data_IF_616890691202
#
_entry.id   IF_616890691202
#
_cell.length_a   1.000
_cell.length_b   1.000
_cell.length_c   1.000
_cell.angle_alpha   90.00
_cell.angle_beta   90.00
_cell.angle_gamma   90.00
#
_symmetry.space_group_name_H-M   'P 1'
#
loop_
_entity.id
_entity.type
_entity.pdbx_description
1 polymer ?
#
# COMPACT_ATOMS: atom_id res chain seq x y z
N UNK A 1 5.53 6.65 43.23
CA UNK A 1 6.10 7.40 43.00
C UNK A 1 7.35 7.27 42.45
N UNK A 2 8.15 6.88 41.56
CA UNK A 2 8.71 5.89 40.72
C UNK A 2 8.50 6.04 39.00
N UNK A 3 8.90 6.98 38.13
CA UNK A 3 8.47 6.60 37.11
C UNK A 3 9.60 5.57 36.49
N UNK A 4 8.65 4.77 35.88
CA UNK A 4 9.72 3.91 34.84
C UNK A 4 9.29 3.79 33.09
N UNK A 5 9.27 5.22 32.74
CA UNK A 5 9.01 5.66 31.06
C UNK A 5 10.08 4.95 30.11
N UNK A 6 8.92 3.28 29.80
CA UNK A 6 9.48 2.27 28.91
C UNK A 6 9.46 2.46 27.64
N UNK A 7 10.14 3.51 27.32
CA UNK A 7 9.92 3.45 25.51
C UNK A 7 9.14 2.47 24.85
N UNK A 8 8.25 3.39 24.05
CA UNK A 8 7.60 2.84 22.77
C UNK A 8 8.27 2.22 21.92
N UNK A 9 8.09 0.97 21.24
CA UNK A 9 8.71 0.28 20.69
C UNK A 9 8.40 0.18 19.21
N UNK A 10 8.80 1.70 18.61
CA UNK A 10 8.74 2.02 17.47
C UNK A 10 8.14 1.26 16.13
N UNK A 11 6.84 1.70 15.57
CA UNK A 11 6.53 1.62 14.09
C UNK A 11 7.54 2.41 13.03
N UNK A 12 8.13 3.37 12.81
CA UNK A 12 8.73 4.19 12.20
C UNK A 12 9.82 3.74 11.61
N UNK A 13 10.36 2.60 11.85
CA UNK A 13 11.64 1.60 10.31
C UNK A 13 10.92 1.68 9.38
N UNK A 14 9.95 0.88 9.70
CA UNK A 14 9.52 0.40 7.90
C UNK A 14 9.02 1.73 6.88
N UNK A 15 8.64 2.99 8.02
CA UNK A 15 7.93 4.10 6.74
C UNK A 15 9.10 5.13 6.18
N UNK A 16 10.17 4.61 7.18
CA UNK A 16 11.47 5.45 7.01
C UNK A 16 12.16 4.82 6.06
N UNK A 17 12.59 3.52 5.97
CA UNK A 17 12.64 2.56 4.87
C UNK A 17 12.05 2.81 3.37
N UNK A 18 10.48 3.02 3.39
CA UNK A 18 9.69 3.35 2.44
C UNK A 18 10.36 4.60 1.59
N UNK A 19 10.54 5.98 2.77
CA UNK A 19 11.08 6.94 2.28
C UNK A 19 12.17 6.90 1.49
N UNK A 20 13.54 6.13 2.31
CA UNK A 20 14.86 5.75 1.51
C UNK A 20 14.34 5.47 0.12
N UNK A 21 13.59 4.50 0.11
CA UNK A 21 13.55 3.68 -1.14
C UNK A 21 12.94 4.32 -2.46
N UNK A 22 12.30 5.25 -2.06
CA UNK A 22 11.34 6.59 -2.50
C UNK A 22 12.71 7.75 -3.51
N UNK A 23 13.52 8.12 -2.12
CA UNK A 23 14.27 8.87 -2.46
C UNK A 23 15.38 8.64 -3.77
N UNK A 24 15.82 7.22 -3.27
CA UNK A 24 16.92 6.31 -4.23
C UNK A 24 16.34 6.45 -5.01
N UNK A 25 15.10 6.02 -5.65
CA UNK A 25 14.48 6.14 -7.19
C UNK A 25 14.35 7.07 -7.65
N UNK A 26 14.03 8.40 -6.91
CA UNK A 26 14.04 9.25 -7.33
C UNK A 26 15.40 9.70 -7.77
N UNK A 27 16.41 9.79 -7.10
CA UNK A 27 17.86 9.59 -7.65
C UNK A 27 18.25 9.22 -9.10
N UNK A 28 18.10 8.26 -8.59
CA UNK A 28 18.18 6.94 -9.83
C UNK A 28 17.63 7.19 -11.09
N UNK A 29 16.10 8.03 -11.08
CA UNK A 29 15.64 8.32 -12.88
C UNK A 29 16.22 9.86 -12.73
N UNK A 30 16.28 10.72 -12.06
CA UNK A 30 17.03 11.75 -12.29
C UNK A 30 18.14 12.01 -13.02
N UNK A 31 19.19 10.78 -12.66
CA UNK A 31 20.64 10.68 -13.17
C UNK A 31 20.46 9.43 -14.89
N UNK A 32 19.47 8.80 -14.72
CA UNK A 32 19.01 8.22 -16.14
C UNK A 32 18.80 9.41 -17.11
N UNK A 33 17.60 9.95 -16.60
CA UNK A 33 17.00 11.35 -17.47
C UNK A 33 18.26 12.45 -17.92
N UNK A 34 19.25 12.38 -17.03
CA UNK A 34 20.27 13.60 -17.16
C UNK A 34 20.89 12.31 -18.03
N UNK A 35 21.51 11.03 -18.26
CA UNK A 35 22.34 10.21 -19.06
C UNK A 35 21.47 10.21 -20.60
N UNK A 36 20.19 10.18 -20.52
CA UNK A 36 19.52 9.96 -21.44
C UNK A 36 19.87 11.69 -22.71
N UNK A 37 19.71 12.53 -21.84
CA UNK A 37 19.69 13.70 -22.61
C UNK A 37 21.04 14.57 -23.16
N UNK A 38 22.09 14.14 -22.34
CA UNK A 38 23.51 13.88 -22.81
C UNK A 38 23.79 13.01 -23.99
N UNK A 39 23.31 11.69 -23.86
CA UNK A 39 23.46 11.26 -25.53
C UNK A 39 22.81 11.93 -26.38
N UNK A 40 21.63 12.21 -26.11
CA UNK A 40 20.71 13.34 -27.43
C UNK A 40 21.75 13.89 -28.00
N UNK A 41 21.82 15.12 -26.76
CA UNK A 41 22.85 16.42 -26.84
C UNK A 41 23.90 15.92 -28.06
N UNK A 42 24.69 14.59 -27.87
CA UNK A 42 25.54 14.50 -28.78
C UNK A 42 25.26 14.16 -30.01
N UNK A 43 23.90 13.60 -30.13
CA UNK A 43 23.78 12.88 -31.41
C UNK A 43 23.07 14.13 -32.37
N UNK A 44 22.70 15.44 -31.67
CA UNK A 44 22.18 16.80 -32.06
C UNK A 44 23.72 17.24 -33.02
N UNK A 45 25.05 17.78 -31.78
CA UNK A 45 26.01 18.06 -32.20
C UNK A 45 26.82 17.31 -33.64
N UNK A 46 26.83 15.78 -33.53
CA UNK A 46 27.12 15.21 -35.01
C UNK A 46 26.37 15.61 -36.18
N UNK A 47 25.00 15.20 -35.92
CA UNK A 47 24.15 15.48 -37.14
C UNK A 47 24.41 16.70 -37.42
N UNK A 48 24.38 17.79 -37.02
CA UNK A 48 25.17 19.03 -37.14
C UNK A 48 26.19 19.89 -37.86
N UNK A 49 27.30 18.84 -36.85
CA UNK A 49 28.41 19.17 -37.64
C UNK A 49 28.67 18.22 -38.48
N UNK A 50 28.25 17.04 -39.40
CA UNK A 50 28.03 16.69 -40.78
C UNK A 50 27.25 17.14 -41.31
N UNK A 51 26.13 18.22 -41.60
CA UNK A 51 25.29 18.32 -42.27
C UNK A 51 26.38 20.17 -42.38
N UNK A 52 26.79 20.57 -41.73
CA UNK A 52 27.41 21.47 -41.58
C UNK A 52 28.71 21.77 -42.54
N UNK A 53 29.30 20.80 -42.38
CA UNK A 53 30.63 20.70 -43.17
C UNK A 53 30.30 20.25 -44.79
N UNK A 54 29.39 19.44 -44.97
CA UNK A 54 28.78 19.30 -46.02
C UNK A 54 28.32 20.67 -46.77
N UNK A 55 27.46 21.27 -46.09
CA UNK A 55 26.54 22.85 -47.24
C UNK A 55 27.90 23.48 -46.91
N UNK A 56 28.76 23.76 -46.17
CA UNK A 56 29.61 24.39 -46.72
C UNK A 56 30.82 23.97 -47.65
N UNK A 57 31.06 22.74 -47.77
CA UNK A 57 32.15 22.14 -48.85
C UNK A 57 31.00 22.37 -50.19
N UNK A 58 29.88 22.13 -50.01
CA UNK A 58 29.50 22.61 -51.16
C UNK A 58 29.18 24.40 -51.71
N UNK A 59 29.13 24.95 -51.17
CA UNK A 59 29.04 26.46 -51.32
C UNK A 59 30.25 27.00 -51.44
N UNK A 60 31.68 26.12 -50.84
CA UNK A 60 32.86 26.78 -51.21
C UNK A 60 33.18 26.39 -52.45
N UNK A 61 32.54 24.93 -53.28
CA UNK A 61 33.15 24.67 -54.35
C UNK A 61 32.82 25.88 -55.78
N UNK A 62 32.36 26.59 -55.62
CA UNK A 62 32.38 27.59 -56.54
C UNK A 62 33.52 28.81 -56.59
N UNK A 63 33.64 29.36 -55.29
CA UNK A 63 34.77 30.53 -55.07
C UNK A 63 35.94 29.83 -55.11
N UNK A 64 35.92 28.42 -54.80
CA UNK A 64 37.57 27.65 -54.93
C UNK A 64 37.75 27.80 -56.22
N UNK A 65 36.93 27.26 -57.14
CA UNK A 65 37.53 27.33 -58.71
C UNK A 65 37.45 28.21 -59.14
N UNK A 66 37.22 29.65 -58.95
CA UNK A 66 37.25 30.81 -59.16
C UNK A 66 38.46 31.41 -58.97
N UNK A 67 39.48 30.94 -57.91
CA UNK A 67 40.55 31.42 -56.46
C UNK A 67 40.06 32.35 -55.84
N UNK A 68 38.74 32.42 -55.70
CA UNK A 68 37.94 34.05 -54.65
C UNK A 68 38.22 33.58 -53.02
N UNK A 69 39.78 33.69 -53.06
CA UNK A 69 39.17 34.31 -51.67
C UNK A 69 39.05 34.95 -51.17
N UNK A 70 38.40 36.28 -51.08
CA UNK A 70 37.56 36.53 -50.49
C UNK A 70 36.11 35.94 -50.24
N UNK A 71 35.44 35.88 -51.33
CA UNK A 71 34.16 34.84 -51.50
C UNK A 71 34.53 33.67 -50.39
N UNK A 72 35.39 32.90 -50.41
CA UNK A 72 35.83 32.13 -49.44
C UNK A 72 35.91 32.71 -48.00
N UNK A 73 36.80 33.69 -47.65
CA UNK A 73 36.73 34.49 -46.31
C UNK A 73 35.57 35.17 -45.75
N UNK A 74 34.16 36.00 -46.91
CA UNK A 74 33.08 35.78 -46.46
C UNK A 74 32.37 34.29 -46.19
N UNK A 75 32.04 33.62 -46.88
CA UNK A 75 31.47 32.18 -46.78
C UNK A 75 32.20 32.15 -45.57
N UNK A 76 33.43 31.97 -44.97
CA UNK A 76 33.79 30.94 -43.45
C UNK A 76 33.47 32.19 -43.01
N UNK A 77 32.91 33.49 -42.55
CA UNK A 77 32.98 34.99 -41.73
C UNK A 77 31.41 34.62 -41.42
N UNK A 78 30.16 34.14 -42.86
CA UNK A 78 28.84 34.05 -42.26
C UNK A 78 28.19 32.31 -41.50
N UNK A 79 29.52 31.43 -41.69
CA UNK A 79 29.37 30.14 -40.61
C UNK A 79 29.83 30.55 -39.91
N UNK A 80 30.54 31.21 -39.80
CA UNK A 80 31.38 31.20 -38.27
C UNK A 80 30.46 32.32 -37.29
N UNK A 81 29.71 32.58 -37.61
CA UNK A 81 28.55 33.66 -36.78
C UNK A 81 27.39 33.20 -35.96
N UNK A 82 27.13 31.34 -36.34
CA UNK A 82 26.44 30.82 -35.68
C UNK A 82 27.07 30.44 -34.37
N UNK A 83 26.87 30.44 -33.31
CA UNK A 83 27.08 30.10 -31.84
C UNK A 83 27.22 29.17 -31.64
N UNK A 84 26.97 27.64 -32.81
CA UNK A 84 27.33 26.30 -32.24
C UNK A 84 28.74 26.01 -32.88
N UNK A 85 29.29 27.21 -33.57
CA UNK A 85 30.77 26.91 -34.66
C UNK A 85 31.78 28.04 -33.84
N UNK A 86 32.63 27.06 -33.50
CA UNK A 86 33.67 27.98 -33.21
C UNK A 86 34.89 28.68 -34.13
N UNK A 87 35.10 27.45 -34.65
CA UNK A 87 36.23 27.90 -36.12
C UNK A 87 35.31 27.05 -36.89
N UNK A 88 35.65 27.77 -38.47
CA UNK A 88 36.06 27.12 -39.96
C UNK A 88 37.13 27.23 -40.76
N UNK A 89 37.81 26.52 -41.20
CA UNK A 89 38.65 26.38 -42.16
C UNK A 89 38.38 25.91 -43.42
N UNK A 90 39.21 26.55 -44.74
CA UNK A 90 39.19 25.84 -45.35
C UNK A 90 40.51 25.62 -46.34
N UNK A 91 40.91 24.67 -46.61
CA UNK A 91 41.66 24.22 -46.95
C UNK A 91 41.69 23.61 -48.69
N UNK A 92 43.09 23.54 -48.85
CA UNK A 92 43.10 23.52 -50.36
C UNK A 92 43.55 21.72 -50.20
N UNK A 93 43.49 20.79 -51.61
CA UNK A 93 44.09 20.02 -51.99
C UNK A 93 45.14 19.53 -50.64
N UNK A 94 46.25 20.47 -51.09
CA UNK A 94 47.76 20.36 -50.74
C UNK A 94 47.95 20.98 -49.12
N UNK A 95 46.26 20.93 -48.65
CA UNK A 95 45.96 21.68 -46.74
C UNK A 95 46.54 22.50 -46.73
N UNK A 96 46.95 23.50 -47.49
CA UNK A 96 47.56 25.12 -47.87
C UNK A 96 46.09 25.71 -46.88
N UNK A 97 46.17 25.95 -45.86
CA UNK A 97 44.81 27.28 -45.96
C UNK A 97 44.44 28.44 -47.09
N UNK A 98 43.55 28.38 -46.86
CA UNK A 98 42.51 29.22 -48.03
C UNK A 98 41.83 30.23 -47.27
N UNK A 99 41.22 29.71 -46.40
CA UNK A 99 40.42 30.92 -45.85
C UNK A 99 40.28 30.48 -44.20
N UNK A 100 39.91 31.24 -42.99
CA UNK A 100 39.87 30.89 -41.48
C UNK A 100 38.72 32.09 -40.96
N UNK A 101 37.75 31.55 -40.55
CA UNK A 101 36.75 32.17 -39.38
C UNK A 101 36.58 31.98 -38.12
N UNK A 102 36.09 32.49 -37.22
CA UNK A 102 36.29 32.35 -35.23
C UNK A 102 37.38 32.37 -34.49
N UNK A 103 37.18 31.72 -33.59
CA UNK A 103 38.30 31.82 -32.68
C UNK A 103 38.97 30.85 -32.67
N UNK A 104 40.77 31.18 -32.38
CA UNK A 104 41.70 30.94 -32.70
C UNK A 104 42.39 30.47 -31.27
N UNK A 105 42.07 30.86 -30.21
CA UNK A 105 42.21 30.35 -29.09
C UNK A 105 42.54 28.95 -29.01
N UNK A 106 43.91 29.33 -27.88
CA UNK A 106 44.72 27.80 -28.20
C UNK A 106 44.29 26.76 -27.03
N UNK A 107 43.19 25.79 -27.38
CA UNK A 107 42.33 24.76 -26.40
C UNK A 107 41.94 24.17 -27.63
N UNK A 108 42.51 23.00 -27.47
CA UNK A 108 42.39 21.89 -28.53
C UNK A 108 41.11 20.76 -28.00
N UNK A 109 40.27 21.35 -27.85
CA UNK A 109 38.92 20.88 -27.15
C UNK A 109 37.41 20.84 -27.53
N UNK A 110 37.63 21.44 -29.03
CA UNK A 110 36.69 21.40 -30.07
C UNK A 110 36.90 20.37 -31.22
N UNK A 111 35.61 19.60 -31.11
CA UNK A 111 35.37 18.48 -31.94
C UNK A 111 35.86 18.76 -33.16
N UNK A 112 35.89 17.87 -34.55
CA UNK A 112 36.26 18.70 -35.65
C UNK A 112 35.63 18.06 -37.07
N UNK A 113 34.84 18.65 -37.94
CA UNK A 113 34.27 17.85 -38.40
C UNK A 113 34.76 18.07 -40.01
N UNK A 114 35.18 17.05 -40.75
CA UNK A 114 35.58 17.34 -42.19
C UNK A 114 34.77 17.10 -43.09
N UNK A 115 34.79 18.12 -44.07
CA UNK A 115 33.73 17.92 -45.39
C UNK A 115 34.38 17.93 -46.34
N UNK A 116 34.95 16.96 -47.84
CA UNK A 116 35.65 17.40 -48.71
C UNK A 116 34.55 18.54 -49.82
N UNK A 117 35.43 18.84 -50.39
CA UNK A 117 34.93 20.09 -51.34
C UNK A 117 34.94 19.31 -52.98
N UNK A 118 34.17 19.29 -53.37
CA UNK A 118 33.84 18.48 -54.75
C UNK A 118 33.83 19.17 -55.96
N UNK A 119 34.33 19.12 -56.91
CA UNK A 119 34.43 20.01 -58.27
C UNK A 119 33.78 18.86 -59.29
N UNK A 120 32.88 18.77 -59.61
CA UNK A 120 32.60 17.20 -60.62
C UNK A 120 32.64 15.73 -59.59
N UNK A 121 33.67 15.04 -60.62
CA UNK A 121 34.36 13.97 -60.02
C UNK A 121 35.19 14.06 -58.83
N UNK A 122 36.05 15.29 -58.79
CA UNK A 122 37.37 15.36 -58.18
C UNK A 122 37.47 16.30 -56.81
N UNK A 123 37.84 15.90 -55.58
CA UNK A 123 38.39 16.60 -54.14
C UNK A 123 38.99 17.54 -54.77
N UNK A 124 38.66 18.90 -54.26
CA UNK A 124 39.46 20.35 -54.75
C UNK A 124 39.72 20.86 -53.66
N UNK A 125 39.54 20.50 -52.22
CA UNK A 125 39.65 20.94 -51.17
C UNK A 125 39.10 20.09 -49.75
N UNK A 126 39.56 20.77 -48.82
CA UNK A 126 38.73 20.19 -47.53
C UNK A 126 38.11 21.03 -46.58
N UNK A 127 36.95 21.25 -45.59
CA UNK A 127 36.50 22.41 -44.88
C UNK A 127 36.60 21.52 -43.47
N UNK A 128 37.07 22.20 -42.74
CA UNK A 128 37.17 21.91 -41.32
C UNK A 128 36.02 22.91 -40.47
N UNK A 129 35.10 21.86 -39.51
CA UNK A 129 34.63 22.59 -38.64
C UNK A 129 34.68 22.28 -37.63
N UNK A 130 34.61 22.73 -36.52
CA UNK A 130 34.84 23.41 -35.07
C UNK A 130 33.55 23.58 -34.29
N UNK A 131 33.79 22.74 -33.78
CA UNK A 131 32.12 23.16 -32.92
C UNK A 131 32.30 23.48 -31.54
N UNK A 132 31.68 24.29 -30.97
CA UNK A 132 31.79 24.37 -29.00
C UNK A 132 30.75 23.14 -28.75
N UNK A 133 31.03 22.92 -27.92
CA UNK A 133 30.61 21.59 -27.10
C UNK A 133 29.45 21.71 -26.30
N UNK A 134 30.21 23.22 -25.36
CA UNK A 134 29.12 23.60 -24.55
C UNK A 134 28.23 24.15 -24.86
N UNK A 135 27.80 24.63 -25.94
CA UNK A 135 26.78 24.97 -26.48
C UNK A 135 25.36 23.73 -26.98
N UNK A 136 25.85 22.54 -27.14
CA UNK A 136 25.06 21.30 -27.37
C UNK A 136 24.84 20.62 -26.18
N UNK A 137 25.51 21.06 -24.76
CA UNK A 137 25.10 20.31 -23.32
C UNK A 137 23.70 21.07 -22.90
N UNK A 138 22.70 20.08 -22.61
CA UNK A 138 21.63 20.32 -21.86
C UNK A 138 21.77 21.45 -20.66
N UNK A 139 20.68 22.22 -20.85
CA UNK A 139 20.94 23.54 -19.55
C UNK A 139 20.31 22.55 -18.63
N UNK A 140 20.89 23.04 -17.61
CA UNK A 140 20.07 22.92 -15.79
C UNK A 140 19.24 22.94 -15.80
N UNK A 141 18.18 23.75 -16.59
CA UNK A 141 16.71 24.02 -16.45
C UNK A 141 16.39 23.25 -17.16
N UNK A 142 16.52 22.72 -18.35
CA UNK A 142 15.87 21.60 -19.20
C UNK A 142 16.31 20.24 -18.47
N UNK A 143 17.59 20.31 -17.68
CA UNK A 143 17.41 18.89 -16.97
C UNK A 143 16.67 18.24 -16.21
N UNK A 144 16.29 19.77 -14.81
CA UNK A 144 14.87 20.06 -13.90
C UNK A 144 13.87 19.64 -14.72
N UNK A 145 13.62 20.50 -15.40
CA UNK A 145 11.98 20.06 -16.43
C UNK A 145 12.09 19.05 -17.14
N UNK A 146 12.96 18.33 -17.39
CA UNK A 146 13.07 16.83 -18.16
C UNK A 146 12.81 15.81 -17.13
N UNK A 147 12.76 16.37 -15.29
CA UNK A 147 12.80 15.50 -13.98
C UNK A 147 11.51 15.38 -13.52
N UNK A 148 10.49 16.29 -13.65
CA UNK A 148 8.91 16.37 -13.21
C UNK A 148 8.53 15.17 -13.45
N UNK A 149 8.44 14.23 -14.30
CA UNK A 149 7.68 12.82 -14.65
C UNK A 149 8.28 11.75 -13.72
N UNK A 150 9.34 11.93 -13.81
CA UNK A 150 10.50 10.43 -12.61
C UNK A 150 9.74 11.00 -11.22
N UNK A 151 9.47 12.42 -10.59
CA UNK A 151 9.04 12.73 -9.32
C UNK A 151 7.99 12.39 -9.09
N UNK A 152 7.03 12.33 -9.99
CA UNK A 152 5.15 11.58 -10.25
C UNK A 152 5.31 10.78 -10.32
N UNK A 153 6.19 9.83 -10.68
CA UNK A 153 5.87 8.50 -10.76
C UNK A 153 6.55 8.00 -9.50
N UNK A 154 7.76 8.16 -8.80
CA UNK A 154 8.02 7.67 -7.53
C UNK A 154 7.05 7.99 -6.16
N UNK A 155 6.49 8.92 -6.47
CA UNK A 155 4.90 9.60 -5.79
C UNK A 155 4.03 8.05 -5.89
N UNK A 156 3.26 8.16 -6.66
CA UNK A 156 2.67 6.90 -7.65
C UNK A 156 2.96 5.89 -7.13
N UNK A 157 4.38 4.82 -6.81
CA UNK A 157 4.60 4.08 -6.39
C UNK A 157 4.98 4.34 -4.94
N UNK A 158 5.66 5.14 -4.20
CA UNK A 158 5.74 5.04 -2.80
C UNK A 158 4.31 5.37 -1.70
N UNK A 159 3.15 5.86 -2.16
CA UNK A 159 2.06 6.15 -1.55
C UNK A 159 1.27 4.81 -1.42
N UNK A 160 0.80 4.28 -2.50
CA UNK A 160 0.67 2.65 -2.62
C UNK A 160 1.41 1.82 -1.77
N UNK A 161 2.73 1.36 -2.03
CA UNK A 161 3.22 0.54 -0.94
C UNK A 161 3.23 0.61 0.77
N UNK A 162 3.17 2.16 0.95
CA UNK A 162 2.84 2.69 2.20
C UNK A 162 1.74 2.40 2.68
N UNK A 163 0.74 2.57 2.04
CA UNK A 163 -0.50 1.77 2.08
C UNK A 163 -0.89 0.29 2.04
N UNK A 164 -0.41 -0.60 1.66
CA UNK A 164 -0.27 -1.81 2.06
C UNK A 164 0.52 -2.36 2.94
N UNK A 165 1.61 -2.00 3.02
CA UNK A 165 2.49 -2.19 4.02
C UNK A 165 2.14 -1.66 5.30
N UNK A 166 1.24 -0.20 5.55
CA UNK A 166 0.86 0.32 6.78
C UNK A 166 -0.91 -0.65 7.05
N UNK A 167 -1.49 -1.47 5.81
CA UNK A 167 -2.54 -1.93 6.28
C UNK A 167 -1.99 -3.80 6.97
N UNK A 168 -0.96 -4.27 6.51
CA UNK A 168 -0.04 -5.45 6.47
C UNK A 168 0.12 -5.06 8.32
N UNK A 169 1.06 -3.99 8.42
CA UNK A 169 1.33 -3.82 10.32
C UNK A 169 0.61 -3.59 10.99
N UNK A 170 -1.18 -3.52 10.43
CA UNK A 170 -2.46 -3.69 11.33
C UNK A 170 -2.74 -4.69 12.06
N UNK A 171 -2.26 -5.86 11.01
CA UNK A 171 -2.14 -7.65 11.05
C UNK A 171 -0.93 -7.81 11.87
N UNK A 172 -1.01 -7.81 13.48
CA UNK A 172 0.19 -7.57 14.12
C UNK A 172 0.91 -8.82 14.02
N UNK A 173 1.73 -9.28 13.76
CA UNK A 173 2.53 -10.73 14.67
C UNK A 173 2.37 -10.47 15.85
N UNK A 174 0.74 -11.04 16.64
CA UNK A 174 0.74 -11.27 17.48
C UNK A 174 1.59 -12.71 17.96
N UNK A 175 1.84 -12.87 19.71
CA UNK A 175 2.16 -14.26 19.79
C UNK A 175 0.95 -15.33 19.17
N UNK A 176 1.85 -16.64 18.52
CA UNK A 176 1.05 -17.35 18.12
C UNK A 176 -0.02 -18.15 18.86
N UNK A 177 -1.85 -17.89 19.21
CA UNK A 177 -1.83 -17.85 19.81
C UNK A 177 -2.09 -19.26 20.89
N UNK A 178 -2.14 -19.72 21.87
CA UNK A 178 -2.01 -20.99 22.68
C UNK A 178 -3.07 -21.17 22.34
N UNK A 179 -4.62 -20.91 22.60
CA UNK A 179 -5.56 -21.36 22.48
C UNK A 179 -6.44 -19.94 21.86
N UNK A 180 -7.96 -20.25 21.92
CA UNK A 180 -9.33 -19.07 21.48
C UNK A 180 -10.63 -19.16 22.54
N UNK A 181 -10.87 -17.79 22.14
CA UNK A 181 -12.90 -17.69 22.88
C UNK A 181 -13.08 -17.96 21.87
N UNK A 182 -14.06 -19.48 21.83
CA UNK A 182 -15.10 -19.40 20.41
C UNK A 182 -16.47 -18.92 20.91
N UNK A 183 -16.94 -17.75 20.42
CA UNK A 183 -18.32 -17.34 20.11
C UNK A 183 -19.17 -18.21 19.45
N UNK A 184 -20.11 -18.72 19.19
CA UNK A 184 -20.97 -19.50 18.39
C UNK A 184 -22.34 -17.82 18.55
N UNK A 185 -22.62 -17.64 17.44
CA UNK A 185 -23.58 -16.63 17.22
C UNK A 185 -24.94 -17.36 16.58
N UNK A 186 -25.74 -17.66 17.86
CA UNK A 186 -27.20 -18.73 16.94
C UNK A 186 -28.41 -18.26 16.67
N UNK A 187 -28.62 -17.90 15.15
CA UNK A 187 -29.76 -17.68 14.49
C UNK A 187 -30.74 -18.45 14.67
N UNK A 188 -31.37 -18.60 15.99
CA UNK A 188 -32.50 -19.67 16.82
C UNK A 188 -33.34 -19.39 15.90
N UNK A 189 -34.20 -18.40 15.13
CA UNK A 189 -35.40 -18.44 14.17
C UNK A 189 -35.33 -18.49 12.67
N UNK A 190 -34.04 -19.02 12.05
CA UNK A 190 -33.47 -19.36 10.79
C UNK A 190 -34.87 -20.12 10.18
N UNK A 191 -35.17 -20.53 10.81
CA UNK A 191 -36.68 -21.59 9.89
C UNK A 191 -37.75 -21.06 9.71
N UNK A 192 -37.63 -20.00 10.35
CA UNK A 192 -39.26 -18.80 10.56
C UNK A 192 -38.72 -17.72 9.12
N UNK A 193 -37.33 -17.53 9.22
CA UNK A 193 -37.06 -16.31 8.16
C UNK A 193 -37.26 -17.13 6.38
N UNK A 194 -37.76 -15.91 5.40
CA UNK A 194 -37.25 -16.39 4.00
C UNK A 194 -35.83 -16.38 3.57
N UNK A 195 -35.32 -17.14 2.91
CA UNK A 195 -34.54 -16.94 2.20
C UNK A 195 -33.42 -15.73 1.95
N UNK A 196 -34.15 -14.86 1.26
CA UNK A 196 -33.83 -13.48 1.17
C UNK A 196 -33.00 -12.39 2.69
N UNK A 197 -34.65 -12.68 3.20
CA UNK A 197 -34.18 -12.06 4.77
C UNK A 197 -32.94 -13.11 5.49
N UNK A 198 -32.85 -14.06 5.02
CA UNK A 198 -31.89 -15.09 6.49
C UNK A 198 -30.78 -14.58 6.24
N UNK A 199 -30.45 -14.83 4.29
CA UNK A 199 -29.14 -13.77 3.85
C UNK A 199 -28.49 -12.60 3.64
N UNK A 200 -29.72 -11.36 4.20
CA UNK A 200 -29.36 -10.25 4.61
C UNK A 200 -29.69 -10.16 6.09
N UNK A 201 -29.71 -10.52 6.51
CA UNK A 201 -29.82 -10.53 8.25
C UNK A 201 -28.33 -10.93 8.65
N UNK A 202 -27.81 -12.02 7.86
CA UNK A 202 -26.04 -12.70 8.25
C UNK A 202 -24.93 -12.06 7.52
N UNK A 203 -25.22 -11.40 6.38
CA UNK A 203 -24.09 -10.60 5.85
C UNK A 203 -24.27 -9.48 6.95
N UNK A 204 -25.42 -8.77 7.50
CA UNK A 204 -25.11 -7.45 8.06
C UNK A 204 -24.57 -8.05 9.67
N UNK A 205 -25.46 -9.09 9.89
CA UNK A 205 -24.27 -9.92 11.10
C UNK A 205 -23.02 -9.75 11.44
N UNK A 206 -22.49 -10.47 10.18
CA UNK A 206 -21.36 -11.14 9.95
C UNK A 206 -20.08 -9.24 9.71
N UNK A 207 -20.81 -8.53 9.29
CA UNK A 207 -19.98 -7.44 9.40
C UNK A 207 -20.07 -6.38 10.34
N UNK A 208 -20.86 -6.86 11.07
CA UNK A 208 -21.11 -6.60 13.26
C UNK A 208 -20.20 -7.07 13.61
N UNK A 209 -20.18 -8.66 13.81
CA UNK A 209 -19.00 -8.99 13.58
C UNK A 209 -17.73 -9.28 13.61
N UNK A 210 -17.31 -8.77 12.22
CA UNK A 210 -15.83 -8.25 11.87
C UNK A 210 -15.49 -7.27 12.64
N UNK A 211 -16.89 -6.35 12.91
CA UNK A 211 -16.63 -4.84 13.72
C UNK A 211 -15.90 -5.43 15.10
N UNK A 212 -16.44 -6.26 15.93
CA UNK A 212 -16.00 -6.32 17.12
C UNK A 212 -14.87 -7.10 17.29
N UNK A 213 -14.61 -8.32 16.39
CA UNK A 213 -13.30 -8.62 16.38
C UNK A 213 -12.32 -8.30 16.33
N UNK A 214 -12.58 -7.05 15.29
CA UNK A 214 -11.45 -6.21 15.00
C UNK A 214 -11.33 -5.34 16.37
N UNK A 215 -12.21 -5.08 17.22
CA UNK A 215 -11.67 -4.45 18.72
C UNK A 215 -11.02 -5.19 19.35
N UNK A 216 -11.76 -6.45 19.66
CA UNK A 216 -10.93 -7.23 20.69
C UNK A 216 -9.94 -8.56 20.20
N UNK A 217 -9.28 -8.36 19.07
CA UNK A 217 -8.44 -8.93 18.61
C UNK A 217 -8.79 -10.55 18.20
N UNK A 218 -8.94 -10.68 17.19
CA UNK A 218 -10.01 -12.20 16.50
C UNK A 218 -10.38 -12.34 15.27
N UNK A 219 -11.29 -13.26 15.02
CA UNK A 219 -11.74 -13.21 13.51
C UNK A 219 -13.36 -14.00 13.25
N UNK A 220 -14.41 -13.33 12.45
CA UNK A 220 -15.29 -13.76 12.69
C UNK A 220 -15.36 -14.50 11.25
N UNK A 221 -16.62 -15.54 11.23
CA UNK A 221 -16.85 -16.58 10.25
C UNK A 221 -18.30 -16.60 9.99
N UNK A 222 -18.79 -17.23 8.71
CA UNK A 222 -20.16 -18.16 8.43
C UNK A 222 -20.31 -19.85 8.78
N UNK A 223 -21.06 -19.23 9.57
CA UNK A 223 -20.95 -21.24 10.08
C UNK A 223 -22.22 -21.91 9.29
N UNK A 224 -22.35 -22.63 8.52
CA UNK A 224 -23.71 -23.81 7.78
C UNK A 224 -24.79 -23.75 8.82
N UNK A 225 -24.64 -23.82 10.22
CA UNK A 225 -25.59 -24.54 10.91
C UNK A 225 -25.80 -23.65 11.97
N UNK A 226 -24.91 -22.94 12.43
CA UNK A 226 -25.08 -21.76 13.42
C UNK A 226 -25.77 -20.45 13.34
N UNK A 227 -24.91 -20.08 12.23
CA UNK A 227 -24.77 -18.59 11.76
C UNK A 227 -23.88 -18.33 11.63
N UNK A 228 -23.19 -17.50 12.68
CA UNK A 228 -21.70 -16.43 13.07
C UNK A 228 -20.83 -17.10 14.37
N UNK A 229 -19.87 -17.51 13.48
CA UNK A 229 -18.87 -17.92 14.66
C UNK A 229 -17.95 -16.66 14.97
N UNK A 230 -17.31 -15.97 16.22
CA UNK A 230 -16.22 -15.37 16.35
C UNK A 230 -15.49 -16.39 17.02
N UNK A 231 -13.77 -16.06 16.85
CA UNK A 231 -12.67 -16.39 17.36
C UNK A 231 -11.98 -15.86 18.16
N UNK A 232 -11.82 -15.27 19.12
CA UNK A 232 -11.09 -14.51 19.78
C UNK A 232 -9.75 -14.85 20.33
N UNK A 233 -8.75 -14.32 19.84
CA UNK A 233 -7.35 -15.18 20.16
C UNK A 233 -6.85 -14.81 21.98
N UNK A 234 -6.58 -16.43 22.23
CA UNK A 234 -5.74 -16.29 23.63
C UNK A 234 -4.33 -16.30 23.48
N UNK A 235 -3.84 -14.12 23.78
CA UNK A 235 -2.62 -14.28 24.10
C UNK A 235 -1.89 -14.60 25.08
N UNK A 236 -2.58 -15.04 26.13
CA UNK A 236 -2.17 -15.42 27.40
C UNK A 236 -1.63 -14.22 28.06
N UNK A 237 -2.56 -13.13 27.89
CA UNK A 237 -2.72 -11.94 28.53
C UNK A 237 -3.40 -11.59 29.78
N UNK A 238 -3.35 -11.45 30.96
CA UNK A 238 -4.17 -11.34 31.86
C UNK A 238 -5.61 -10.56 31.40
N UNK A 239 -6.53 -10.93 31.72
CA UNK A 239 -7.86 -10.58 31.42
C UNK A 239 -8.30 -10.86 29.94
N UNK A 240 -7.93 -11.65 28.74
CA UNK A 240 -8.12 -12.06 27.39
C UNK A 240 -9.54 -12.50 27.89
N UNK A 241 -9.74 -13.68 28.76
CA UNK A 241 -11.18 -14.22 28.64
C UNK A 241 -12.08 -13.30 29.11
N UNK A 242 -12.22 -12.28 29.98
CA UNK A 242 -12.82 -11.27 30.27
C UNK A 242 -13.21 -10.30 29.01
N UNK A 243 -11.89 -9.97 28.41
CA UNK A 243 -12.17 -9.03 27.09
C UNK A 243 -13.05 -10.24 25.98
N UNK A 244 -13.17 -11.40 25.79
CA UNK A 244 -13.69 -12.26 24.87
C UNK A 244 -15.59 -12.46 25.56
N UNK A 245 -15.55 -12.24 26.80
CA UNK A 245 -16.83 -11.66 27.21
C UNK A 245 -17.30 -10.26 26.87
N UNK A 246 -16.48 -9.45 27.16
CA UNK A 246 -17.01 -8.19 27.14
C UNK A 246 -17.21 -8.08 25.09
N UNK A 247 -16.83 -8.72 24.40
CA UNK A 247 -16.84 -8.39 23.16
C UNK A 247 -18.06 -9.42 23.12
N UNK A 248 -18.50 -10.45 23.54
CA UNK A 248 -19.87 -11.55 23.59
C UNK A 248 -20.73 -10.53 23.74
N UNK A 249 -21.04 -9.47 25.41
CA UNK A 249 -21.55 -8.56 25.53
C UNK A 249 -21.87 -7.65 24.22
N UNK A 250 -20.94 -6.96 23.89
CA UNK A 250 -21.58 -5.61 22.78
C UNK A 250 -21.77 -6.39 21.56
N UNK A 251 -21.37 -8.02 21.03
CA UNK A 251 -22.44 -8.20 19.42
C UNK A 251 -23.53 -8.67 20.71
N UNK A 252 -24.37 -8.71 21.27
CA UNK A 252 -25.33 -8.78 22.15
C UNK A 252 -26.48 -7.59 21.88
N UNK A 253 -25.63 -6.40 22.26
CA UNK A 253 -25.96 -5.00 22.37
C UNK A 253 -25.86 -4.74 20.87
N UNK A 254 -24.93 -5.34 19.75
CA UNK A 254 -25.35 -4.36 18.54
C UNK A 254 -26.48 -5.59 17.52
N UNK A 255 -26.48 -6.75 18.19
CA UNK A 255 -27.63 -7.74 17.30
C UNK A 255 -28.73 -7.37 17.73
N UNK A 256 -29.03 -6.87 19.16
CA UNK A 256 -30.39 -6.19 19.60
C UNK A 256 -30.92 -4.90 19.04
N UNK A 257 -29.92 -4.27 18.75
CA UNK A 257 -30.04 -2.86 17.94
C UNK A 257 -30.09 -3.16 16.15
N UNK A 258 -29.95 -4.62 15.97
CA UNK A 258 -29.93 -4.78 14.43
C UNK A 258 -31.70 -5.62 14.69
N UNK A 259 -32.59 -6.05 15.62
CA UNK A 259 -33.61 -6.84 15.93
C UNK A 259 -34.50 -5.57 15.66
N UNK A 260 -34.43 -4.70 16.65
CA UNK A 260 -35.01 -3.35 16.73
C UNK A 260 -35.21 -2.23 15.57
N UNK A 261 -34.21 -2.40 14.95
CA UNK A 261 -34.42 -1.95 13.18
C UNK A 261 -34.97 -2.82 12.33
N UNK A 262 -35.69 -3.82 12.74
CA UNK A 262 -36.32 -5.01 11.89
C UNK A 262 -37.75 -4.92 11.89
N UNK A 263 -37.70 -4.39 13.30
CA UNK A 263 -39.24 -4.15 13.53
C UNK A 263 -40.12 -5.41 14.06
N UNK A 264 -40.51 -4.95 15.72
CA UNK A 264 -41.21 -6.09 16.45
C UNK A 264 -41.85 -7.33 15.21
N UNK A 265 -41.62 -8.46 15.18
CA UNK A 265 -42.62 -9.51 14.30
C UNK A 265 -42.09 -10.76 14.46
N UNK A 266 -42.60 -11.45 13.69
CA UNK A 266 -42.38 -12.84 14.08
C UNK A 266 -41.42 -12.81 12.96
N UNK A 267 -41.04 -12.29 11.56
CA UNK A 267 -39.45 -12.32 11.14
C UNK A 267 -38.41 -11.41 11.75
N UNK A 268 -38.41 -11.00 13.37
CA UNK A 268 -37.40 -10.03 13.83
C UNK A 268 -36.55 -11.69 13.81
N UNK A 269 -35.22 -10.76 13.68
CA UNK A 269 -33.78 -12.60 13.73
C UNK A 269 -33.73 -12.24 15.73
N UNK A 270 -34.04 -13.32 16.02
CA UNK A 270 -33.41 -13.94 17.44
C UNK A 270 -31.86 -14.85 17.22
N UNK A 271 -31.33 -14.32 17.90
CA UNK A 271 -30.22 -14.28 18.44
C UNK A 271 -29.90 -15.43 19.96
N UNK A 272 -29.01 -16.04 19.65
CA UNK A 272 -28.68 -16.95 21.13
C UNK A 272 -26.93 -17.19 21.22
N UNK A 273 -26.98 -17.15 22.07
CA UNK A 273 -25.44 -16.89 22.17
C UNK A 273 -24.43 -18.23 23.09
N UNK A 274 -23.07 -18.66 22.48
CA UNK A 274 -22.42 -19.96 23.36
C UNK A 274 -21.37 -19.64 23.03
N UNK A 275 -20.98 -19.36 24.43
CA UNK A 275 -18.86 -19.41 24.28
C UNK A 275 -18.29 -20.40 24.68
N UNK A 276 -17.22 -21.33 24.14
CA UNK A 276 -16.41 -22.09 24.68
C UNK A 276 -15.11 -21.99 24.60
N UNK A 277 -13.85 -22.48 25.19
CA UNK A 277 -12.69 -22.05 24.86
C UNK A 277 -11.93 -23.61 24.06
N UNK A 278 -11.56 -23.26 22.95
CA UNK A 278 -10.58 -24.15 21.91
C UNK A 278 -9.66 -23.95 21.91
N UNK A 279 -8.49 -24.78 21.05
CA UNK A 279 -7.23 -25.02 20.73
C UNK A 279 -7.51 -23.93 19.42
N UNK A 280 -6.25 -22.71 19.02
CA UNK A 280 -6.23 -22.34 18.15
C UNK A 280 -6.07 -23.07 16.59
N UNK A 281 -7.52 -22.85 16.00
CA UNK A 281 -7.42 -23.41 14.60
C UNK A 281 -6.83 -22.37 13.59
N UNK A 282 -5.72 -22.85 12.52
CA UNK A 282 -5.42 -21.85 11.24
C UNK A 282 -6.59 -21.99 10.51
N UNK A 283 -7.20 -22.89 9.86
CA UNK A 283 -8.19 -22.87 8.81
C UNK A 283 -9.56 -22.66 9.46
N UNK A 284 -10.22 -21.86 8.88
CA UNK A 284 -12.28 -21.94 8.90
C UNK A 284 -12.55 -23.38 9.18
N UNK A 285 -12.45 -24.14 8.03
CA UNK A 285 -12.97 -25.27 7.83
C UNK A 285 -12.54 -26.26 8.92
N UNK A 286 -11.24 -26.51 9.50
CA UNK A 286 -10.86 -27.27 10.80
C UNK A 286 -11.26 -26.64 11.99
N UNK A 287 -11.77 -24.85 12.10
CA UNK A 287 -12.64 -24.50 13.39
C UNK A 287 -13.94 -25.16 13.04
N UNK A 288 -14.53 -25.40 12.34
CA UNK A 288 -16.35 -25.42 11.82
C UNK A 288 -16.12 -27.17 12.18
N UNK A 289 -15.49 -27.78 12.07
CA UNK A 289 -15.87 -29.20 12.02
C UNK A 289 -15.28 -29.71 13.94
N UNK A 290 -14.29 -28.47 14.65
CA UNK A 290 -14.08 -29.09 16.13
C UNK A 290 -15.05 -29.04 17.12
N UNK A 291 -14.68 -30.50 17.90
CA UNK A 291 -15.62 -30.75 18.98
C UNK A 291 -16.15 -29.65 19.63
N UNK A 292 -15.29 -28.65 20.02
CA UNK A 292 -15.40 -27.20 20.89
C UNK A 292 -16.49 -26.08 20.02
N UNK A 293 -16.82 -26.25 18.79
CA UNK A 293 -17.69 -25.59 17.91
C UNK A 293 -19.10 -26.11 18.12
N UNK A 294 -19.18 -27.42 18.13
CA UNK A 294 -20.39 -28.22 18.38
C UNK A 294 -20.95 -27.97 19.75
N UNK A 295 -19.94 -28.23 20.62
CA UNK A 295 -20.08 -27.86 21.97
C UNK A 295 -20.69 -26.52 22.13
N UNK A 296 -19.90 -25.44 21.70
CA UNK A 296 -20.26 -23.79 21.58
C UNK A 296 -21.85 -23.71 20.98
N UNK A 297 -21.84 -24.58 20.23
CA UNK A 297 -23.50 -24.45 19.36
C UNK A 297 -24.57 -24.84 20.13
N UNK A 298 -24.56 -26.28 20.95
CA UNK A 298 -25.38 -26.54 21.84
C UNK A 298 -25.60 -25.78 22.72
N UNK A 299 -24.37 -24.78 23.37
CA UNK A 299 -24.35 -24.37 24.55
C UNK A 299 -25.61 -23.37 24.13
N UNK A 300 -24.95 -22.10 22.51
CA UNK A 300 -25.93 -21.44 22.21
C UNK A 300 -27.59 -21.79 21.92
N UNK A 301 -27.92 -22.73 21.90
CA UNK A 301 -29.13 -23.44 21.62
C UNK A 301 -29.97 -23.15 23.09
N UNK A 302 -29.24 -23.57 24.34
CA UNK A 302 -29.16 -24.10 25.28
C UNK A 302 -29.63 -22.78 25.86
N UNK A 303 -28.81 -21.25 25.59
CA UNK A 303 -29.04 -20.40 26.20
C UNK A 303 -30.02 -19.33 26.25
N UNK A 304 -31.26 -18.92 27.11
CA UNK A 304 -32.00 -18.05 26.95
C UNK A 304 -32.24 -17.05 25.87
N UNK A 305 -33.37 -17.08 24.90
CA UNK A 305 -33.60 -15.88 24.03
C UNK A 305 -32.14 -14.69 24.35
N UNK A 306 -31.26 -13.98 23.32
CA UNK A 306 -30.81 -12.79 24.13
C UNK A 306 -29.33 -13.12 25.11
N UNK A 307 -29.69 -14.16 25.55
CA UNK A 307 -28.54 -14.27 26.69
C UNK A 307 -27.44 -14.88 26.30
N UNK A 308 -25.93 -15.01 27.54
CA UNK A 308 -24.82 -15.22 27.11
C UNK A 308 -24.61 -16.81 28.17
N UNK A 309 -24.60 -18.04 27.18
CA UNK A 309 -24.35 -19.16 27.89
C UNK A 309 -22.50 -19.42 27.95
N UNK A 310 -21.88 -19.85 28.97
CA UNK A 310 -21.11 -19.79 28.83
C UNK A 310 -20.25 -21.51 29.46
N UNK A 311 -19.70 -22.18 29.00
CA UNK A 311 -18.99 -23.34 29.32
C UNK A 311 -18.05 -22.87 30.39
N UNK A 312 -17.79 -24.53 31.10
CA UNK A 312 -17.62 -24.48 32.82
C UNK A 312 -15.07 -24.02 32.09
N UNK A 313 -14.95 -24.34 31.22
CA UNK A 313 -13.89 -23.92 30.42
C UNK A 313 -13.44 -22.24 30.51
N UNK A 314 -14.50 -21.65 30.16
CA UNK A 314 -14.35 -20.67 29.49
C UNK A 314 -14.68 -19.75 31.00
N UNK A 315 -15.63 -20.07 32.22
CA UNK A 315 -15.59 -19.83 32.72
C UNK A 315 -14.51 -19.85 34.10
N UNK A 316 -13.91 -20.86 34.19
CA UNK A 316 -12.42 -21.05 35.26
C UNK A 316 -11.45 -20.06 33.92
N UNK A 317 -11.42 -19.96 33.11
CA UNK A 317 -10.55 -19.02 32.28
C UNK A 317 -10.22 -17.65 32.84
N UNK A 318 -11.70 -17.06 33.56
CA UNK A 318 -11.78 -15.50 33.74
C UNK A 318 -11.32 -15.37 35.22
N UNK A 319 -10.29 -14.89 35.50
CA UNK A 319 -9.67 -14.31 36.74
C UNK A 319 -10.56 -13.90 37.55
N UNK A 320 -11.77 -13.21 37.26
CA UNK A 320 -12.69 -12.20 38.59
C UNK A 320 -13.80 -12.74 38.05
N UNK A 321 -14.40 -13.36 38.44
CA UNK A 321 -15.70 -13.94 37.87
C UNK A 321 -16.76 -12.54 38.56
N UNK A 322 -16.68 -12.17 39.42
CA UNK A 322 -17.04 -10.89 40.44
C UNK A 322 -17.30 -9.81 39.82
N UNK A 323 -16.95 -9.34 38.09
CA UNK A 323 -17.21 -8.02 37.59
C UNK A 323 -18.55 -8.95 36.38
N UNK A 324 -18.44 -10.03 36.68
CA UNK A 324 -20.18 -10.66 35.35
C UNK A 324 -20.95 -11.42 36.46
N UNK A 325 -22.41 -10.65 35.86
CA UNK A 325 -23.62 -11.29 37.09
C UNK A 325 -23.94 -12.95 36.19
N UNK A 326 -23.63 -13.69 37.12
CA UNK A 326 -23.70 -14.94 36.35
C UNK A 326 -24.55 -15.45 36.76
N UNK A 327 -25.38 -16.53 36.23
CA UNK A 327 -26.54 -17.64 36.90
C UNK A 327 -26.35 -19.00 37.02
N UNK A 328 -26.20 -19.46 37.47
CA UNK A 328 -26.27 -21.45 37.11
C UNK A 328 -27.68 -21.68 35.95
N UNK A 329 -26.29 -22.17 34.82
CA UNK A 329 -27.32 -23.02 33.91
C UNK A 329 -27.42 -24.67 34.34
N UNK A 330 -28.88 -24.73 34.93
CA UNK A 330 -28.78 -26.39 35.51
C UNK A 330 -29.81 -27.09 34.53
N UNK A 331 -29.45 -27.34 33.24
CA UNK A 331 -30.39 -28.48 32.51
C UNK A 331 -29.74 -29.90 32.52
N UNK A 332 -30.43 -31.02 32.16
CA UNK A 332 -30.08 -31.85 31.86
C UNK A 332 -29.30 -32.26 30.71
N UNK A 333 -29.90 -31.29 29.69
CA UNK A 333 -29.18 -31.25 28.38
C UNK A 333 -27.38 -30.90 28.43
N UNK A 334 -26.93 -30.40 29.71
CA UNK A 334 -25.80 -29.75 29.41
C UNK A 334 -24.63 -31.00 30.14
N UNK A 335 -25.21 -32.24 30.23
CA UNK A 335 -24.80 -33.66 30.52
C UNK A 335 -24.20 -33.95 29.34
N UNK A 336 -24.88 -33.75 28.02
CA UNK A 336 -24.44 -34.14 26.43
C UNK A 336 -23.75 -33.27 26.11
N UNK A 337 -23.12 -31.96 26.63
CA UNK A 337 -21.64 -31.61 26.46
C UNK A 337 -20.59 -32.36 26.45
N UNK A 338 -19.75 -32.49 24.81
CA UNK A 338 -18.51 -33.49 24.71
C UNK A 338 -17.59 -33.37 25.40
N UNK A 339 -17.01 -32.18 25.37
CA UNK A 339 -15.93 -31.08 26.27
C UNK A 339 -15.89 -30.40 27.60
N UNK A 340 -17.52 -29.87 27.29
CA UNK A 340 -17.40 -28.63 28.42
C UNK A 340 -18.33 -29.76 29.77
N UNK A 341 -17.95 -29.78 30.33
CA UNK A 341 -17.69 -30.38 31.96
C UNK A 341 -18.86 -29.42 32.49
N UNK A 342 -20.09 -29.88 32.70
CA UNK A 342 -20.80 -28.77 34.01
C UNK A 342 -19.93 -28.49 35.11
N UNK A 343 -20.49 -27.37 35.94
CA UNK A 343 -21.33 -26.73 35.31
C UNK A 343 -21.14 -25.42 34.34
N UNK A 344 -22.33 -25.21 33.74
CA UNK A 344 -22.49 -24.22 33.10
C UNK A 344 -23.21 -22.71 33.42
N UNK A 345 -22.96 -21.91 32.92
CA UNK A 345 -23.56 -20.29 33.69
C UNK A 345 -23.78 -19.58 32.53
N UNK A 346 -24.88 -19.15 32.26
CA UNK A 346 -25.40 -17.47 32.04
C UNK A 346 -24.78 -16.22 32.54
N UNK A 347 -23.87 -15.30 31.52
CA UNK A 347 -23.94 -14.04 31.87
C UNK A 347 -24.64 -13.42 31.79
N UNK A 348 -25.33 -12.70 32.31
CA UNK A 348 -26.73 -11.49 32.27
C UNK A 348 -25.78 -10.18 32.01
N UNK A 349 -25.10 -9.86 32.25
CA UNK A 349 -24.03 -8.55 31.92
C UNK A 349 -23.22 -8.53 32.27
N UNK A 350 -22.56 -7.73 32.55
CA UNK A 350 -21.46 -7.17 33.49
C UNK A 350 -21.57 -6.21 34.52
N UNK A 351 -20.99 -6.28 35.54
CA UNK A 351 -21.36 -5.45 36.83
C UNK A 351 -20.52 -4.15 37.28
N UNK A 352 -21.56 -2.95 37.91
CA UNK A 352 -21.16 -2.05 38.34
C UNK A 352 -20.45 -1.25 37.05
N UNK A 353 -19.02 -0.31 37.28
CA UNK A 353 -18.87 0.42 36.60
C UNK A 353 -18.01 -0.16 34.70
N UNK A 354 -18.21 -1.34 34.36
CA UNK A 354 -18.34 -1.86 33.19
C UNK A 354 -19.29 -1.83 32.68
N UNK A 355 -20.40 -1.60 33.15
CA UNK A 355 -21.68 -1.58 32.13
C UNK A 355 -21.77 -0.72 31.48
N UNK A 356 -21.68 0.83 31.93
CA UNK A 356 -21.70 2.60 31.65
C UNK A 356 -20.43 2.37 30.10
N UNK A 357 -18.95 1.35 31.01
CA UNK A 357 -18.11 1.82 29.13
C UNK A 357 -18.95 0.87 28.37
N UNK A 358 -19.35 -0.28 28.56
CA UNK A 358 -20.06 -1.31 27.89
C UNK A 358 -21.16 -0.69 26.81
N UNK A 359 -21.91 0.08 27.59
CA UNK A 359 -23.35 1.23 26.99
C UNK A 359 -22.85 2.06 26.17
N UNK A 360 -21.70 2.88 26.44
CA UNK A 360 -20.75 3.58 25.79
C UNK A 360 -20.17 3.26 24.58
N UNK A 361 -19.84 2.06 24.37
CA UNK A 361 -19.02 1.36 23.31
C UNK A 361 -20.33 1.03 22.27
N UNK A 362 -21.21 0.25 22.76
CA UNK A 362 -22.80 0.13 22.17
C UNK A 362 -22.98 1.48 21.32
N UNK A 363 -23.12 2.50 21.97
CA UNK A 363 -23.41 3.80 21.01
C UNK A 363 -22.72 4.45 20.21
N UNK A 364 -21.63 3.98 20.51
CA UNK A 364 -20.26 4.35 19.52
C UNK A 364 -20.26 3.75 18.47
N UNK A 365 -20.37 2.54 18.77
CA UNK A 365 -20.37 1.59 17.27
C UNK A 365 -21.66 1.65 17.03
N UNK A 366 -23.22 2.35 17.31
CA UNK A 366 -23.67 2.54 16.31
C UNK A 366 -24.05 3.71 15.54
N UNK A 367 -22.74 4.74 15.63
CA UNK A 367 -22.81 6.09 15.09
C UNK A 367 -22.34 5.63 13.56
N UNK A 368 -22.92 5.65 12.38
CA UNK A 368 -22.48 6.05 11.19
C UNK A 368 -21.50 6.34 11.34
N UNK A 369 -20.12 6.01 10.45
CA UNK A 369 -18.96 6.41 10.20
C UNK A 369 -19.40 7.52 9.45
N UNK A 370 -18.53 9.13 9.25
CA UNK A 370 -19.23 9.58 8.74
C UNK A 370 -18.04 9.62 7.45
N UNK A 371 -19.00 9.77 6.37
CA UNK A 371 -18.41 9.39 4.88
C UNK A 371 -16.90 10.50 4.48
#
# INVERSE_FOLDING_TARGET
MAAALRLRATPPVQAVLAGVLGFVLAGVAAAVAWHLGSVRSQGEMVRFGETMSRQVALLAAEPLLQQDSIGLGTLANRMATFDEVRRITIHSVDDRLLAAAGDTGVGDNGQVWVGPITVGDTVAGHVHVVLEPARFRPSLAAAVAASWPAWLAAFFVTVPICYVLAREGKQRHAPTPIGSFLLVVNLFNRTVLSYERRAAVLDEGLKIAERVVGLYGGRALEHAEAGIVLAFDDSGQPDRAFEAVCGALLTQGLFEAMRRRAGGGREAPVFRYGLSVAPWYAGAEELADAAQTRDAILLSALAPSGELAIGNAAHRAIERPERLQLAPLDTVATQTLSVTLAPCRIVRGAAGAYRTVLDEQVKAAQRPVPA
#
